data_IF_409332363207
#
_entry.id   IF_409332363207
#
_cell.length_a   1.000
_cell.length_b   1.000
_cell.length_c   1.000
_cell.angle_alpha   90.00
_cell.angle_beta   90.00
_cell.angle_gamma   90.00
#
_symmetry.space_group_name_H-M   'P 1'
#
loop_
_entity.id
_entity.type
_entity.pdbx_description
1 polymer ?
#
# COMPACT_ATOMS: atom_id res chain seq x y z
N UNK A 1 1.91 6.90 20.15
CA UNK A 1 2.68 7.03 19.02
C UNK A 1 1.79 8.31 18.52
N UNK A 2 2.00 9.37 18.14
CA UNK A 2 1.37 10.71 17.65
C UNK A 2 1.12 10.32 16.36
N UNK A 3 -0.41 11.12 15.93
CA UNK A 3 -1.38 10.95 14.74
C UNK A 3 -0.39 11.27 13.51
N UNK A 4 0.20 12.22 13.23
CA UNK A 4 1.41 11.97 12.51
C UNK A 4 1.91 11.32 12.36
N UNK A 5 2.72 10.07 13.24
CA UNK A 5 3.49 9.44 13.25
C UNK A 5 2.80 7.72 12.41
N UNK A 6 1.64 7.98 12.84
CA UNK A 6 0.76 6.76 12.13
C UNK A 6 0.95 7.08 10.96
N UNK A 7 0.10 8.20 10.55
CA UNK A 7 -0.44 8.67 8.93
C UNK A 7 1.27 8.61 8.30
N UNK A 8 2.73 8.47 9.20
CA UNK A 8 3.69 8.60 8.18
C UNK A 8 3.58 6.93 8.06
N UNK A 9 4.24 6.12 8.76
CA UNK A 9 4.18 5.07 8.76
C UNK A 9 3.44 4.17 7.92
N UNK A 10 1.83 4.77 8.03
CA UNK A 10 0.78 4.04 7.06
C UNK A 10 0.39 4.14 5.94
N UNK A 11 1.53 5.48 5.69
CA UNK A 11 1.10 5.77 3.98
C UNK A 11 2.66 5.38 3.68
N UNK A 12 3.62 4.80 4.27
CA UNK A 12 4.68 3.86 4.16
C UNK A 12 4.59 3.07 3.49
N UNK A 13 4.15 2.29 4.18
CA UNK A 13 3.21 0.94 4.27
C UNK A 13 2.24 0.78 3.07
N UNK A 14 1.88 1.88 3.07
CA UNK A 14 0.39 1.79 1.37
C UNK A 14 1.32 2.16 -0.11
N UNK A 15 2.34 2.35 0.27
CA UNK A 15 3.05 2.97 -0.92
C UNK A 15 4.18 1.99 -1.45
N UNK A 16 4.71 1.19 -0.46
CA UNK A 16 6.10 0.55 -0.54
C UNK A 16 5.14 -1.16 -1.12
N UNK A 17 3.77 -1.40 -0.65
CA UNK A 17 3.18 -2.79 -1.16
C UNK A 17 2.40 -1.94 -2.44
N UNK A 18 1.36 -1.19 -2.33
CA UNK A 18 1.02 -0.64 -3.64
C UNK A 18 1.72 -0.27 -4.78
N UNK A 19 2.91 -0.05 -4.43
CA UNK A 19 4.15 0.19 -5.29
C UNK A 19 4.78 -0.75 -6.05
N UNK A 20 5.13 -1.92 -4.95
CA UNK A 20 5.89 -2.87 -5.26
C UNK A 20 4.75 -3.75 -5.75
N UNK A 21 3.61 -3.81 -5.65
CA UNK A 21 2.80 -4.37 -6.99
C UNK A 21 3.08 -4.15 -8.19
N UNK A 22 2.91 -2.84 -8.63
CA UNK A 22 3.21 -1.85 -9.57
C UNK A 22 4.39 -2.45 -10.00
N UNK A 23 5.53 -2.75 -9.55
CA UNK A 23 7.17 -2.94 -10.14
C UNK A 23 7.21 -4.17 -10.24
N UNK A 24 6.29 -5.36 -9.58
CA UNK A 24 6.30 -7.11 -9.54
C UNK A 24 5.50 -6.96 -10.98
N UNK A 25 4.58 -6.11 -11.55
CA UNK A 25 3.95 -6.25 -12.70
C UNK A 25 4.54 -5.95 -13.88
N UNK A 26 5.25 -4.71 -13.55
CA UNK A 26 6.00 -4.17 -14.81
C UNK A 26 7.35 -4.42 -15.16
N UNK A 27 8.09 -4.70 -14.08
CA UNK A 27 9.66 -4.78 -14.32
C UNK A 27 10.26 -5.86 -14.88
N UNK A 28 11.14 -5.87 -15.88
CA UNK A 28 10.89 -6.92 -17.00
C UNK A 28 11.68 -8.28 -16.43
N UNK A 29 12.16 -8.68 -15.42
CA UNK A 29 12.74 -9.50 -14.25
C UNK A 29 12.36 -10.05 -13.33
N UNK A 30 10.44 -9.42 -13.15
CA UNK A 30 9.77 -9.66 -11.73
C UNK A 30 9.32 -11.12 -12.77
N UNK A 31 9.03 -12.19 -11.76
CA UNK A 31 8.14 -13.18 -11.70
C UNK A 31 6.52 -12.66 -11.80
N UNK A 32 6.20 -11.28 -11.53
CA UNK A 32 4.70 -11.23 -12.03
C UNK A 32 4.78 -10.30 -13.22
N UNK A 33 5.81 -10.15 -13.87
CA UNK A 33 5.82 -9.20 -15.20
C UNK A 33 4.58 -10.04 -15.92
N UNK A 34 3.56 -8.84 -16.66
CA UNK A 34 2.40 -9.11 -17.74
C UNK A 34 1.28 -10.25 -16.82
N UNK A 35 1.11 -10.29 -15.43
CA UNK A 35 0.08 -10.54 -14.39
C UNK A 35 -1.02 -9.95 -14.65
N UNK A 36 -1.37 -8.78 -15.02
CA UNK A 36 -2.81 -8.07 -15.30
C UNK A 36 -2.87 -6.91 -14.56
N UNK A 37 -4.00 -6.21 -15.25
CA UNK A 37 -4.58 -5.12 -13.80
C UNK A 37 -5.25 -5.79 -12.30
N UNK A 38 -5.63 -6.86 -12.15
CA UNK A 38 -6.91 -7.85 -11.18
C UNK A 38 -5.54 -8.11 -10.22
N UNK A 39 -4.49 -8.16 -10.49
CA UNK A 39 -3.22 -8.52 -9.22
C UNK A 39 -2.95 -6.93 -9.13
N UNK A 40 -2.97 -6.07 -9.60
CA UNK A 40 -2.80 -4.42 -9.54
C UNK A 40 -3.90 -4.35 -8.06
N UNK A 41 -4.89 -4.14 -8.76
CA UNK A 41 -6.02 -3.70 -8.25
C UNK A 41 -6.21 -4.54 -6.63
N UNK A 42 -6.14 -6.09 -6.81
CA UNK A 42 -5.77 -6.97 -5.43
C UNK A 42 -4.97 -6.18 -4.64
N UNK A 43 -3.45 -6.30 -5.03
CA UNK A 43 -2.31 -5.73 -4.40
C UNK A 43 -2.79 -4.45 -3.56
N UNK A 44 -3.01 -3.54 -4.40
CA UNK A 44 -3.49 -2.22 -3.68
C UNK A 44 -4.79 -2.44 -2.64
N UNK A 45 -6.02 -2.68 -3.30
CA UNK A 45 -6.36 -3.10 -2.41
C UNK A 45 -6.14 -3.76 -0.81
N UNK A 46 -5.57 -4.58 -0.70
CA UNK A 46 -4.96 -5.38 0.51
C UNK A 46 -3.86 -4.74 1.29
N UNK A 47 -2.99 -3.83 0.20
CA UNK A 47 -2.21 -2.78 1.03
C UNK A 47 -2.75 -1.34 2.13
N UNK A 48 -3.99 -0.78 1.00
CA UNK A 48 -5.08 -0.33 2.50
C UNK A 48 -5.03 -0.68 3.38
N UNK A 49 -5.75 -2.21 3.32
CA UNK A 49 -6.20 -2.43 4.38
C UNK A 49 -5.22 -3.19 5.19
N UNK A 50 -3.80 -3.04 5.08
CA UNK A 50 -3.01 -3.07 6.02
C UNK A 50 -2.29 -2.35 6.65
N UNK A 51 -2.27 -1.04 6.12
CA UNK A 51 -2.03 0.32 6.38
C UNK A 51 -2.82 0.50 7.30
N UNK A 52 -4.01 0.58 7.38
CA UNK A 52 -5.35 0.57 8.06
C UNK A 52 -5.47 -0.13 8.88
N UNK A 53 -5.19 -1.09 8.84
CA UNK A 53 -5.08 -2.09 10.76
C UNK A 53 -3.96 -1.92 11.49
N UNK A 54 -3.04 -1.60 10.05
CA UNK A 54 -1.29 -1.02 11.06
C UNK A 54 -1.98 0.25 11.96
N UNK A 55 -2.26 1.50 11.55
CA UNK A 55 -2.11 2.37 12.62
C UNK A 55 -3.73 3.10 12.95
N UNK A 56 -5.08 2.35 12.17
CA UNK A 56 -6.12 2.69 12.48
C UNK A 56 -6.51 3.32 14.33
N UNK A 57 -5.94 2.64 15.24
CA UNK A 57 -6.18 3.01 16.20
C UNK A 57 -5.29 4.33 16.53
N UNK A 58 -4.24 4.56 15.82
CA UNK A 58 -3.41 5.20 16.24
C UNK A 58 -3.70 6.93 15.80
N UNK A 59 -4.49 6.84 14.39
CA UNK A 59 -4.13 8.00 13.50
C UNK A 59 -5.66 8.49 12.90
N UNK A 60 -6.11 7.37 13.08
CA UNK A 60 -7.86 7.35 12.14
C UNK A 60 -7.35 6.78 10.53
N UNK A 61 -6.30 6.40 10.22
CA UNK A 61 -5.72 5.84 9.00
C UNK A 61 -6.86 6.73 7.85
N UNK A 62 -6.04 7.75 7.93
CA UNK A 62 -6.56 8.69 6.89
C UNK A 62 -5.97 8.58 5.08
N UNK A 63 -4.24 8.30 5.72
CA UNK A 63 -3.66 7.54 5.17
C UNK A 63 -3.32 8.32 3.69
N UNK A 64 -4.33 9.24 3.14
CA UNK A 64 -4.62 10.31 1.49
C UNK A 64 -4.84 11.54 2.10
N UNK A 65 -4.23 12.76 1.54
CA UNK A 65 -4.44 13.90 1.55
C UNK A 65 -5.97 14.40 1.34
N UNK A 66 -6.77 13.96 0.50
CA UNK A 66 -7.89 14.27 -0.12
C UNK A 66 -9.12 14.07 1.18
#
# INVERSE_FOLDING_TARGET
MSAFLGELIGTALLIVLGGGVCAGVSLKKSFAKDSGWIVITMGWGLAVAVAAYAVGSISGAHLNPA
#
